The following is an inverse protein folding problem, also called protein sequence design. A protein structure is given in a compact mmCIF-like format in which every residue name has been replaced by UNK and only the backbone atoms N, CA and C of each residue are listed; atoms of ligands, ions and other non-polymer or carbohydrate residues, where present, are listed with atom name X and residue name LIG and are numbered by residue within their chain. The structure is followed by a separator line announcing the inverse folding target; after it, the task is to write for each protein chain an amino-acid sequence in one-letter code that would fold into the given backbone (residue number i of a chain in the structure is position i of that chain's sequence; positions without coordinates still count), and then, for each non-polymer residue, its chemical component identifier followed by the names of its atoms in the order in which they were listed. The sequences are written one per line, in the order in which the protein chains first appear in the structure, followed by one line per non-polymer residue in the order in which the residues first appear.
data_IF_178266195328
#
_entry.id   IF_178266195328
#
_cell.length_a   1.000
_cell.length_b   1.000
_cell.length_c   1.000
_cell.angle_alpha   90.00
_cell.angle_beta   90.00
_cell.angle_gamma   90.00
#
_symmetry.space_group_name_H-M   'P 1'
#
loop_
_entity.id
_entity.type
_entity.pdbx_description
1 polymer ?
#
# COMPACT_ATOMS: atom_id res chain seq x y z
N UNK A 1 11.85 -40.17 46.38
CA UNK A 1 11.98 -39.43 45.22
C UNK A 1 10.59 -39.16 44.40
N UNK A 2 9.70 -38.50 44.12
CA UNK A 2 8.66 -38.14 44.24
C UNK A 2 8.47 -37.05 44.44
N UNK A 3 7.97 -35.48 43.66
CA UNK A 3 8.24 -33.85 44.06
C UNK A 3 9.09 -32.71 43.74
N UNK A 4 10.04 -33.44 42.67
CA UNK A 4 10.69 -32.47 42.53
C UNK A 4 10.52 -32.24 40.72
N UNK A 5 9.99 -32.85 39.71
CA UNK A 5 9.45 -32.21 38.54
C UNK A 5 7.92 -31.60 38.43
N UNK A 6 7.23 -31.57 39.40
CA UNK A 6 6.15 -30.68 39.63
C UNK A 6 6.21 -29.52 39.66
N UNK A 7 7.27 -28.87 40.42
CA UNK A 7 8.10 -27.82 40.59
C UNK A 7 8.39 -27.06 39.27
N UNK A 8 9.20 -27.73 38.95
CA UNK A 8 9.61 -26.76 37.40
C UNK A 8 8.88 -26.48 36.32
N UNK A 9 7.32 -27.18 36.30
CA UNK A 9 6.67 -27.07 34.79
C UNK A 9 5.15 -25.84 35.56
N UNK A 10 5.79 -25.63 36.72
CA UNK A 10 4.57 -24.16 37.39
C UNK A 10 5.42 -23.03 37.14
N UNK A 11 6.95 -23.09 37.31
CA UNK A 11 7.77 -21.58 36.93
C UNK A 11 7.87 -21.52 35.26
N UNK A 12 7.82 -22.36 34.47
CA UNK A 12 7.53 -21.96 33.06
C UNK A 12 6.68 -21.41 32.47
N UNK A 13 5.32 -21.81 33.12
CA UNK A 13 3.63 -21.37 32.51
C UNK A 13 3.53 -19.83 33.02
N UNK A 14 4.51 -19.26 34.06
CA UNK A 14 4.53 -17.71 34.64
C UNK A 14 5.09 -17.33 33.47
N UNK A 15 6.04 -17.25 33.02
CA UNK A 15 7.42 -16.45 32.49
C UNK A 15 6.61 -15.98 31.12
N UNK A 16 5.61 -16.57 30.43
CA UNK A 16 5.29 -16.40 29.20
C UNK A 16 4.30 -15.63 29.16
N UNK A 17 3.59 -14.63 29.83
CA UNK A 17 2.95 -13.76 29.80
C UNK A 17 3.40 -12.75 29.53
N UNK A 18 4.98 -12.13 29.20
CA UNK A 18 5.55 -11.08 29.01
C UNK A 18 5.73 -10.96 27.85
N UNK A 19 5.81 -12.02 26.63
CA UNK A 19 5.97 -11.53 25.36
C UNK A 19 5.42 -10.56 24.41
N UNK A 20 5.62 -9.14 24.66
CA UNK A 20 5.58 -7.68 23.88
C UNK A 20 4.39 -7.51 23.45
N UNK A 21 3.99 -6.56 23.83
CA UNK A 21 3.14 -5.80 23.68
C UNK A 21 4.05 -4.58 22.76
N UNK A 22 4.50 -5.02 22.10
CA UNK A 22 5.65 -4.20 20.91
C UNK A 22 4.11 -3.02 20.53
N UNK A 23 3.72 -2.49 20.50
CA UNK A 23 3.13 -1.27 20.28
C UNK A 23 4.10 -0.33 19.35
N UNK A 24 4.11 -0.73 17.95
CA UNK A 24 5.00 0.15 17.38
C UNK A 24 4.09 1.34 17.59
N UNK A 25 4.81 2.51 18.35
CA UNK A 25 4.15 3.58 18.19
C UNK A 25 4.05 3.98 16.33
N UNK A 26 3.05 4.27 15.78
CA UNK A 26 2.91 4.05 14.92
C UNK A 26 2.73 5.87 14.70
N UNK A 27 4.52 6.39 14.45
CA UNK A 27 4.77 7.82 13.94
C UNK A 27 3.80 8.41 12.61
N UNK A 28 2.72 8.77 13.34
CA UNK A 28 1.97 9.21 12.05
C UNK A 28 2.97 10.37 11.90
N UNK A 29 3.61 10.29 10.47
CA UNK A 29 4.78 11.39 9.79
C UNK A 29 3.31 12.05 8.76
N UNK A 30 3.04 13.68 9.60
CA UNK A 30 2.36 14.65 8.89
C UNK A 30 2.88 14.55 7.49
N UNK A 31 2.47 14.70 6.19
CA UNK A 31 2.13 14.87 4.82
C UNK A 31 1.76 15.81 4.07
N UNK A 32 1.86 16.39 3.22
CA UNK A 32 1.45 17.29 2.12
C UNK A 32 0.90 16.21 0.89
N UNK A 33 -0.19 16.64 0.35
CA UNK A 33 -0.36 15.89 -0.79
C UNK A 33 0.44 17.03 -2.28
N UNK A 34 0.63 15.71 -2.89
CA UNK A 34 0.98 16.79 -4.16
C UNK A 34 0.34 16.10 -5.33
N UNK A 35 0.40 16.68 -6.69
CA UNK A 35 -0.34 15.73 -7.69
C UNK A 35 0.54 14.57 -8.41
N UNK A 36 -0.26 13.37 -7.48
CA UNK A 36 0.65 11.73 -7.95
C UNK A 36 0.71 11.93 -9.39
N UNK A 37 1.83 11.40 -9.91
CA UNK A 37 2.20 10.83 -10.92
C UNK A 37 3.19 9.07 -10.95
N UNK A 38 2.74 8.72 -12.08
CA UNK A 38 3.21 7.61 -12.19
C UNK A 38 3.70 6.83 -13.44
N UNK A 39 4.89 6.06 -13.97
CA UNK A 39 5.13 5.05 -15.37
C UNK A 39 3.98 4.22 -15.33
N UNK A 40 3.63 4.33 -16.72
CA UNK A 40 2.78 2.69 -16.95
C UNK A 40 3.47 1.59 -16.45
N UNK A 41 2.66 0.87 -15.47
CA UNK A 41 3.31 -0.53 -15.66
C UNK A 41 3.28 -1.70 -16.60
N UNK A 42 3.01 -1.06 -17.60
CA UNK A 42 2.85 -1.69 -19.09
C UNK A 42 4.13 -2.40 -19.08
N UNK A 43 5.28 -1.80 -18.76
CA UNK A 43 6.79 -1.97 -18.90
C UNK A 43 7.50 -3.14 -17.27
N UNK A 44 6.72 -3.31 -16.55
CA UNK A 44 7.05 -4.29 -15.37
C UNK A 44 6.31 -5.58 -15.92
N UNK A 45 5.91 -5.48 -17.36
CA UNK A 45 5.79 -6.52 -18.29
C UNK A 45 6.59 -6.11 -19.26
N UNK A 46 7.45 -6.17 -19.55
CA UNK A 46 8.53 -6.02 -20.86
C UNK A 46 9.96 -5.56 -20.79
N UNK A 47 10.79 -6.33 -21.41
CA UNK A 47 12.50 -5.76 -21.27
C UNK A 47 12.74 -4.62 -21.44
N UNK A 48 12.08 -3.52 -21.10
CA UNK A 48 12.35 -2.08 -21.29
C UNK A 48 11.79 -1.43 -20.19
N UNK A 49 11.92 -1.61 -19.09
CA UNK A 49 12.24 -0.73 -17.83
C UNK A 49 13.56 0.20 -17.68
N UNK A 50 12.91 1.49 -17.58
CA UNK A 50 14.14 2.17 -17.73
C UNK A 50 14.06 3.87 -17.48
N UNK A 51 14.32 4.78 -17.72
CA UNK A 51 14.42 6.46 -17.56
C UNK A 51 13.43 7.11 -18.78
N UNK A 52 13.47 5.99 -19.94
CA UNK A 52 13.15 6.70 -20.60
C UNK A 52 11.60 6.50 -20.77
N UNK A 53 10.38 6.42 -20.00
CA UNK A 53 9.24 5.63 -19.69
C UNK A 53 8.68 7.06 -19.49
N UNK A 54 7.40 7.56 -20.02
CA UNK A 54 6.98 9.00 -19.70
C UNK A 54 6.00 9.06 -18.27
N UNK A 55 6.10 9.86 -17.65
CA UNK A 55 5.29 9.59 -16.22
C UNK A 55 3.72 10.22 -16.65
N UNK A 56 2.52 9.66 -16.20
CA UNK A 56 1.11 9.59 -16.31
C UNK A 56 0.81 10.56 -15.23
N UNK A 57 -0.03 11.53 -15.36
CA UNK A 57 -0.77 12.12 -13.75
C UNK A 57 -2.02 11.74 -13.95
N UNK A 58 -1.95 10.71 -12.66
CA UNK A 58 -2.78 10.17 -11.88
C UNK A 58 -3.97 10.77 -11.07
N UNK A 59 -5.46 10.28 -11.25
CA UNK A 59 -6.14 11.24 -10.42
C UNK A 59 -6.11 11.18 -8.91
N UNK A 60 -6.08 12.52 -8.50
CA UNK A 60 -6.33 12.54 -6.82
C UNK A 60 -7.45 12.36 -6.25
N UNK A 61 -7.65 10.89 -5.71
CA UNK A 61 -9.01 10.52 -5.80
C UNK A 61 -8.42 9.58 -4.62
N UNK A 62 -9.39 9.85 -3.45
CA UNK A 62 -9.19 8.60 -1.95
C UNK A 62 -9.99 7.42 -2.57
N UNK A 63 -9.70 6.59 -1.79
CA UNK A 63 -10.36 4.96 -2.27
C UNK A 63 -10.58 4.55 -1.43
N UNK A 64 -11.91 3.75 -0.85
CA UNK A 64 -12.58 3.43 0.76
C UNK A 64 -11.67 1.76 0.74
N UNK A 65 -11.20 1.26 -0.64
CA UNK A 65 -10.66 -0.03 -0.36
C UNK A 65 -9.70 -0.35 -1.71
N UNK A 66 -9.06 -1.52 -1.83
CA UNK A 66 -8.67 -2.28 -2.84
C UNK A 66 -8.73 -3.51 -2.93
N UNK A 67 -8.31 -4.56 -3.76
CA UNK A 67 -8.56 -5.66 -3.93
C UNK A 67 -6.84 -6.06 -4.34
N UNK A 68 -6.58 -7.00 -3.94
CA UNK A 68 -4.91 -7.63 -3.92
C UNK A 68 -5.22 -8.79 -5.63
N UNK A 69 -4.50 -8.51 -7.11
CA UNK A 69 -4.82 -8.76 -7.79
C UNK A 69 -3.35 -10.14 -8.37
N UNK A 70 -3.34 -11.03 -8.43
CA UNK A 70 -2.53 -11.49 -8.97
C UNK A 70 -2.34 -11.52 -10.49
N UNK A 71 -1.58 -10.61 -11.07
CA UNK A 71 -1.38 -10.27 -12.24
C UNK A 71 -0.05 -11.08 -12.85
N UNK A 72 -0.63 -11.65 -14.42
CA UNK A 72 0.91 -12.46 -15.29
C UNK A 72 1.12 -11.05 -15.73
N UNK A 73 2.84 -11.58 -15.40
CA UNK A 73 3.83 -10.22 -16.38
C UNK A 73 4.68 -11.56 -17.09
N UNK A 74 4.87 -10.75 -18.54
CA UNK A 74 5.62 -10.91 -19.03
C UNK A 74 6.90 -11.72 -18.27
N UNK A 75 7.35 -12.71 -19.14
CA UNK A 75 9.00 -13.24 -18.83
C UNK A 75 9.77 -12.14 -19.27
N UNK A 76 10.82 -12.00 -18.28
CA UNK A 76 11.91 -11.28 -18.14
C UNK A 76 12.86 -12.34 -18.45
N UNK A 77 14.22 -11.90 -18.20
CA UNK A 77 15.43 -13.09 -18.13
C UNK A 77 15.62 -14.00 -16.89
N UNK A 78 14.22 -13.91 -15.28
CA UNK A 78 14.24 -14.18 -15.03
C UNK A 78 13.14 -15.43 -14.79
N UNK A 79 12.45 -15.14 -16.03
CA UNK A 79 11.16 -16.38 -16.56
C UNK A 79 9.94 -16.01 -16.07
N UNK A 80 9.62 -15.05 -16.05
CA UNK A 80 8.40 -14.64 -15.90
C UNK A 80 7.63 -15.40 -14.62
N UNK A 81 6.23 -14.40 -14.20
CA UNK A 81 5.39 -14.64 -13.21
C UNK A 81 4.37 -14.23 -12.69
N UNK A 82 3.53 -14.20 -11.51
CA UNK A 82 2.59 -13.27 -11.40
C UNK A 82 3.24 -12.15 -10.27
N UNK A 83 2.69 -10.92 -10.33
CA UNK A 83 3.06 -10.06 -9.50
C UNK A 83 2.06 -9.45 -8.99
N UNK A 84 1.70 -8.46 -7.86
CA UNK A 84 0.52 -8.67 -7.08
C UNK A 84 0.25 -6.95 -7.19
N UNK A 85 -0.88 -6.65 -7.93
CA UNK A 85 -1.77 -5.64 -8.24
C UNK A 85 -2.02 -4.96 -7.36
N UNK A 86 -2.62 -4.05 -6.50
CA UNK A 86 -3.63 -3.21 -6.34
C UNK A 86 -4.87 -2.61 -6.98
N UNK A 87 -5.78 -3.01 -6.83
CA UNK A 87 -7.13 -3.33 -7.81
C UNK A 87 -7.92 -2.58 -7.54
N UNK A 88 -8.24 -1.11 -7.63
CA UNK A 88 -9.11 -0.38 -7.84
C UNK A 88 -10.34 0.23 -8.59
N UNK A 89 -11.59 0.57 -8.39
CA UNK A 89 -12.17 1.27 -9.45
C UNK A 89 -12.10 2.55 -9.12
N UNK A 90 -12.24 3.03 -10.25
CA UNK A 90 -12.29 4.86 -10.22
C UNK A 90 -13.39 5.27 -10.05
N UNK A 91 -14.64 4.62 -9.95
CA UNK A 91 -16.40 4.83 -9.44
C UNK A 91 -16.28 4.58 -8.05
N UNK A 92 -14.79 4.53 -7.21
CA UNK A 92 -15.17 3.99 -5.92
C UNK A 92 -14.73 5.26 -5.28
N UNK A 93 -13.88 6.14 -6.03
CA UNK A 93 -12.85 7.33 -5.73
C UNK A 93 -13.80 8.06 -5.11
N UNK A 94 -13.49 9.17 -3.97
CA UNK A 94 -13.71 10.17 -3.99
C UNK A 94 -13.08 11.68 -3.90
N UNK A 95 -13.60 12.72 -4.28
CA UNK A 95 -12.74 13.89 -4.09
C UNK A 95 -11.69 13.99 -3.19
N UNK A 96 -10.18 14.54 -3.33
CA UNK A 96 -9.90 15.14 -2.26
C UNK A 96 -9.05 16.00 -3.00
N UNK A 97 -8.71 17.25 -1.62
CA UNK A 97 -7.88 18.72 -2.29
C UNK A 97 -6.41 18.15 -2.02
N UNK A 98 -5.52 18.62 -2.91
CA UNK A 98 -3.94 18.79 -2.68
C UNK A 98 -3.78 19.69 -1.56
N UNK A 99 -4.72 20.67 -0.99
CA UNK A 99 -4.36 21.45 0.20
C UNK A 99 -4.91 20.66 1.33
N UNK A 100 -5.31 19.25 1.60
CA UNK A 100 -5.53 19.17 2.71
C UNK A 100 -4.63 17.92 3.13
N UNK A 101 -4.22 18.63 4.94
CA UNK A 101 -3.62 18.12 5.65
C UNK A 101 -3.88 16.68 6.26
N UNK A 102 -2.83 15.87 5.76
CA UNK A 102 -3.04 14.55 5.95
C UNK A 102 -2.32 13.82 7.28
N UNK A 103 -2.63 12.61 7.54
CA UNK A 103 -1.37 11.78 7.59
C UNK A 103 -1.31 10.37 7.34
N UNK A 104 -0.34 9.69 7.12
CA UNK A 104 -0.50 8.56 6.57
C UNK A 104 -0.02 7.32 7.81
N UNK A 105 -1.49 6.70 7.44
CA UNK A 105 -1.51 6.04 8.43
C UNK A 105 -1.75 4.22 8.34
N UNK A 106 -0.39 4.07 6.85
CA UNK A 106 -0.44 2.37 7.06
C UNK A 106 -0.21 2.67 5.18
N UNK A 107 0.42 0.96 4.73
CA UNK A 107 1.23 0.80 3.83
C UNK A 107 0.03 -0.09 3.23
N UNK A 108 -0.37 -0.41 1.72
CA UNK A 108 -0.83 -1.01 0.51
C UNK A 108 0.59 -2.63 0.70
N UNK A 109 0.40 -3.88 1.38
CA UNK A 109 1.74 -4.86 0.17
C UNK A 109 1.70 -4.69 -1.12
N UNK A 110 1.26 -4.15 -1.98
CA UNK A 110 1.57 -3.95 -3.59
C UNK A 110 2.18 -2.87 -4.05
N UNK A 111 3.53 -3.64 -5.05
CA UNK A 111 4.00 -2.02 -5.83
C UNK A 111 3.46 -1.96 -6.69
N UNK A 112 2.56 -2.56 -7.40
CA UNK A 112 1.77 -1.81 -8.78
C UNK A 112 0.27 -1.86 -8.68
N UNK A 113 -0.12 -0.80 -9.10
CA UNK A 113 -1.67 -0.71 -8.90
C UNK A 113 -2.15 -0.69 -10.42
N UNK A 114 -3.78 -1.39 -10.19
CA UNK A 114 -4.27 -1.24 -11.28
C UNK A 114 -5.64 -0.14 -11.13
N UNK A 115 -5.82 0.56 -12.05
CA UNK A 115 -7.48 1.18 -11.75
C UNK A 115 -8.37 1.25 -12.96
N UNK A 116 -9.56 0.87 -12.90
CA UNK A 116 -10.62 0.40 -13.90
C UNK A 116 -11.37 1.38 -13.67
N UNK A 117 -12.49 1.40 -15.12
CA UNK A 117 -13.18 2.64 -15.43
C UNK A 117 -14.24 1.58 -16.01
N UNK A 118 -15.48 2.25 -16.04
CA UNK A 118 -16.52 1.36 -16.81
C UNK A 118 -16.05 2.03 -18.65
N UNK A 119 -15.36 2.60 -19.16
CA UNK A 119 -14.95 2.62 -20.31
C UNK A 119 -13.91 1.44 -20.46
N UNK A 120 -12.63 1.41 -19.47
CA UNK A 120 -11.10 0.49 -19.92
C UNK A 120 -11.92 -0.41 -17.93
N UNK A 121 -12.36 -1.51 -18.50
CA UNK A 121 -12.46 -2.78 -17.46
C UNK A 121 -11.38 -3.28 -17.03
N UNK A 122 -11.03 -3.42 -18.48
CA UNK A 122 -9.50 -4.06 -18.09
C UNK A 122 -8.44 -3.41 -16.87
N UNK A 123 -8.41 -2.40 -17.01
CA UNK A 123 -7.72 -0.81 -16.32
C UNK A 123 -6.37 -0.88 -16.60
N UNK A 124 -6.04 0.41 -16.67
CA UNK A 124 -4.74 0.99 -16.17
C UNK A 124 -3.95 0.89 -15.29
N UNK A 125 -2.69 0.34 -15.74
CA UNK A 125 -1.55 -0.54 -14.60
C UNK A 125 -0.07 0.91 -14.24
N UNK A 126 -0.19 0.77 -13.45
CA UNK A 126 1.24 1.82 -12.96
C UNK A 126 1.84 1.14 -11.69
N UNK A 127 3.21 1.92 -11.99
CA UNK A 127 4.42 1.37 -11.00
C UNK A 127 4.08 2.53 -9.82
N UNK A 128 3.32 2.43 -9.27
CA UNK A 128 2.97 3.30 -7.66
C UNK A 128 2.65 1.55 -7.21
N UNK A 129 2.32 1.81 -5.53
CA UNK A 129 1.57 1.26 -4.80
C UNK A 129 0.84 2.10 -3.63
N UNK A 130 0.06 2.03 -3.11
CA UNK A 130 -1.14 2.77 -2.18
C UNK A 130 -0.89 3.34 -0.99
N UNK A 131 -0.94 4.11 -0.28
CA UNK A 131 -0.63 4.30 1.31
C UNK A 131 -2.12 4.51 1.68
N UNK A 132 -1.90 4.29 2.89
CA UNK A 132 -3.93 4.55 3.27
C UNK A 132 -3.37 5.87 4.20
N UNK A 133 -4.04 6.20 4.38
CA UNK A 133 -4.56 8.45 4.90
C UNK A 133 -5.47 8.37 5.67
N UNK A 134 -5.35 9.30 6.70
CA UNK A 134 -6.70 10.31 7.28
C UNK A 134 -6.25 11.18 6.82
N UNK A 135 -7.30 12.29 6.48
CA UNK A 135 -7.33 13.61 6.62
C UNK A 135 -7.79 14.20 7.80
N UNK A 136 -6.97 15.09 8.13
CA UNK A 136 -6.70 15.42 9.82
C UNK A 136 -8.24 16.48 9.88
N UNK A 137 -8.64 17.53 9.23
CA UNK A 137 -9.54 17.81 9.36
C UNK A 137 -10.53 17.30 9.27
N UNK A 138 -11.28 16.34 8.48
CA UNK A 138 -12.57 15.75 8.19
C UNK A 138 -12.34 14.56 9.28
N UNK A 139 -11.02 13.72 9.30
CA UNK A 139 -11.25 12.38 9.76
C UNK A 139 -11.51 11.32 8.29
N UNK A 140 -11.54 11.80 7.60
CA UNK A 140 -11.89 10.50 6.58
C UNK A 140 -10.49 10.13 6.00
N UNK A 141 -10.74 8.59 6.43
CA UNK A 141 -9.87 7.40 5.65
C UNK A 141 -9.86 6.51 4.30
N UNK A 142 -8.36 6.84 3.37
CA UNK A 142 -8.90 5.84 2.31
C UNK A 142 -7.41 5.58 2.21
N UNK A 143 -7.44 5.03 0.80
CA UNK A 143 -6.12 4.87 0.11
C UNK A 143 -5.89 5.83 -0.43
N UNK A 144 -4.82 6.53 -1.17
CA UNK A 144 -4.27 7.09 -2.27
C UNK A 144 -2.94 6.42 -2.85
N UNK A 145 -2.68 7.12 -3.95
CA UNK A 145 -1.41 6.45 -4.80
C UNK A 145 -0.22 7.30 -3.72
N UNK A 146 0.76 6.02 -3.49
CA UNK A 146 2.18 6.14 -2.37
C UNK A 146 2.52 7.81 -3.46
N UNK A 147 2.80 7.94 -4.67
CA UNK A 147 3.58 9.33 -5.28
C UNK A 147 2.59 10.46 -4.90
N UNK A 148 1.19 10.21 -4.47
CA UNK A 148 0.60 11.87 -4.18
C UNK A 148 1.45 12.66 -2.57
N UNK A 149 1.99 11.39 -1.69
CA UNK A 149 2.66 11.43 -0.53
C UNK A 149 4.19 12.45 -1.08
N UNK A 150 4.13 13.67 0.28
CA UNK A 150 5.17 14.39 0.42
C UNK A 150 5.49 14.53 1.82
N UNK A 151 6.18 13.57 2.28
CA UNK A 151 6.61 14.13 3.83
C UNK A 151 7.42 15.32 4.27
N UNK A 152 6.78 15.91 5.15
CA UNK A 152 6.90 17.19 5.68
C UNK A 152 8.00 16.80 6.63
N UNK A 153 9.56 17.06 6.61
CA UNK A 153 10.64 16.94 7.82
C UNK A 153 10.34 17.70 9.06
#
# INVERSE_FOLDING_TARGET
MKNRLLSIFSVFVLSFVLFCGGGTETSFNSAELQQPTAQAANYALSSKEGPDQPYFDLPVLLFPSYTEALIRVKPDWRGGGKEDFCSINKSEGSEISLESDIEVIGEATCFYSIIKSEEKPAGDKYFTGLLKIRVIDTGQEGWIWASAIKYVE
#
